data_IF_825315236697
#
_entry.id   IF_825315236697
#
_cell.length_a   1.000
_cell.length_b   1.000
_cell.length_c   1.000
_cell.angle_alpha   90.00
_cell.angle_beta   90.00
_cell.angle_gamma   90.00
#
_symmetry.space_group_name_H-M   'P 1'
#
loop_
_entity.id
_entity.type
_entity.pdbx_description
1 polymer ?
#
# COMPACT_ATOMS: atom_id res chain seq x y z
N UNK A 1 77.52 52.37 -34.05
CA UNK A 1 77.54 50.85 -33.59
C UNK A 1 77.09 51.00 -32.35
N UNK A 2 77.46 51.90 -31.03
CA UNK A 2 76.07 51.73 -29.59
C UNK A 2 75.07 52.97 -29.76
N UNK A 3 75.15 53.34 -30.01
CA UNK A 3 73.43 53.72 -29.88
C UNK A 3 72.50 53.36 -30.70
N UNK A 4 72.61 52.05 -31.61
CA UNK A 4 71.75 50.96 -32.45
C UNK A 4 71.84 50.16 -31.67
N UNK A 5 72.59 49.69 -30.47
CA UNK A 5 72.35 48.59 -29.31
C UNK A 5 71.56 49.22 -28.30
N UNK A 6 71.59 50.87 -27.69
CA UNK A 6 71.20 51.23 -27.01
C UNK A 6 69.60 51.32 -27.15
N UNK A 7 69.15 51.44 -28.37
CA UNK A 7 67.89 51.57 -28.84
C UNK A 7 67.27 49.95 -28.89
N UNK A 8 67.69 49.14 -29.12
CA UNK A 8 67.63 47.49 -29.59
C UNK A 8 67.51 47.22 -27.92
N UNK A 9 68.06 47.56 -26.93
CA UNK A 9 67.94 47.73 -25.77
C UNK A 9 66.56 47.90 -24.89
N UNK A 10 66.72 49.26 -25.36
CA UNK A 10 65.21 49.85 -24.85
C UNK A 10 63.92 48.94 -25.69
N UNK A 11 63.81 48.95 -26.60
CA UNK A 11 62.62 47.87 -27.49
C UNK A 11 62.93 46.64 -26.77
N UNK A 12 63.47 46.15 -26.06
CA UNK A 12 63.62 44.96 -25.33
C UNK A 12 62.68 45.47 -24.08
N UNK A 13 63.62 46.00 -23.26
CA UNK A 13 62.83 46.49 -22.35
C UNK A 13 60.78 46.65 -22.41
N UNK A 14 60.71 47.99 -23.26
CA UNK A 14 59.44 48.02 -23.23
C UNK A 14 58.54 46.38 -23.37
N UNK A 15 59.38 45.87 -24.77
CA UNK A 15 58.44 44.56 -25.08
C UNK A 15 58.37 43.49 -24.22
N UNK A 16 59.32 43.29 -22.84
CA UNK A 16 59.41 42.79 -21.35
C UNK A 16 58.23 43.03 -21.03
N UNK A 17 57.93 44.76 -20.88
CA UNK A 17 57.09 45.72 -19.88
C UNK A 17 55.72 45.17 -20.33
N UNK A 18 55.50 44.83 -21.63
CA UNK A 18 54.51 44.63 -22.38
C UNK A 18 53.96 43.26 -22.02
N UNK A 19 55.30 42.41 -22.09
CA UNK A 19 54.50 41.13 -22.05
C UNK A 19 54.26 40.56 -20.56
N UNK A 20 54.87 41.64 -19.58
CA UNK A 20 54.63 41.24 -17.75
C UNK A 20 53.35 41.67 -18.00
N UNK A 21 53.17 43.06 -18.36
CA UNK A 21 51.90 43.62 -18.12
C UNK A 21 50.50 42.26 -18.67
N UNK A 22 50.80 41.98 -20.04
CA UNK A 22 49.52 41.30 -20.68
C UNK A 22 49.43 39.68 -19.63
N UNK A 23 50.31 39.30 -19.01
CA UNK A 23 50.66 38.13 -18.23
C UNK A 23 49.49 38.38 -16.81
N UNK A 24 49.80 39.51 -16.54
CA UNK A 24 49.08 39.64 -15.00
C UNK A 24 47.49 40.09 -15.35
N UNK A 25 47.03 40.86 -17.11
CA UNK A 25 46.04 40.90 -17.24
C UNK A 25 45.12 39.61 -17.36
N UNK A 26 46.05 38.50 -18.24
CA UNK A 26 45.22 37.18 -18.10
C UNK A 26 45.37 36.45 -16.92
N UNK A 27 46.15 36.77 -15.51
CA UNK A 27 45.88 35.91 -14.35
C UNK A 27 45.07 36.76 -13.84
N UNK A 28 44.74 37.84 -13.95
CA UNK A 28 43.26 38.64 -13.76
C UNK A 28 41.89 38.61 -13.86
N UNK A 29 42.49 38.19 -15.23
CA UNK A 29 41.11 37.53 -16.24
C UNK A 29 40.87 36.39 -15.26
N UNK A 30 41.40 35.54 -15.62
CA UNK A 30 41.56 33.60 -14.83
C UNK A 30 40.84 34.27 -13.40
N UNK A 31 41.68 34.62 -12.69
CA UNK A 31 40.80 34.46 -11.78
C UNK A 31 39.57 34.84 -10.95
N UNK A 32 39.24 36.07 -12.28
CA UNK A 32 37.59 36.73 -12.24
C UNK A 32 36.23 35.68 -12.39
N UNK A 33 37.41 34.53 -13.50
CA UNK A 33 36.39 33.53 -14.14
C UNK A 33 36.24 32.65 -12.93
N UNK A 34 36.96 32.44 -12.40
CA UNK A 34 36.91 31.26 -11.14
C UNK A 34 36.37 31.79 -9.91
N UNK A 35 36.10 33.31 -9.65
CA UNK A 35 36.02 34.16 -8.70
C UNK A 35 34.30 33.94 -8.85
N UNK A 36 33.75 34.29 -10.53
CA UNK A 36 32.57 34.07 -10.76
C UNK A 36 31.77 33.11 -10.58
N UNK A 37 32.61 32.13 -11.00
CA UNK A 37 31.95 30.85 -10.86
C UNK A 37 31.86 29.87 -9.90
N UNK A 38 33.08 30.11 -8.55
CA UNK A 38 32.67 30.24 -7.76
C UNK A 38 31.11 30.37 -7.08
N UNK A 39 30.90 31.74 -7.17
CA UNK A 39 29.72 32.33 -6.89
C UNK A 39 28.60 31.53 -6.97
N UNK A 40 28.45 31.25 -8.64
CA UNK A 40 27.78 30.71 -9.11
C UNK A 40 27.34 29.44 -8.53
N UNK A 41 28.25 28.82 -7.99
CA UNK A 41 28.04 27.07 -7.64
C UNK A 41 27.86 27.08 -6.14
N UNK A 42 28.03 28.41 -5.35
CA UNK A 42 28.14 28.48 -3.68
C UNK A 42 26.30 29.12 -4.17
N UNK A 43 25.64 29.96 -5.11
CA UNK A 43 24.23 30.11 -5.37
C UNK A 43 23.52 28.96 -5.52
N UNK A 44 23.58 27.31 -6.49
CA UNK A 44 23.15 26.68 -6.64
C UNK A 44 23.63 25.47 -5.69
N UNK A 45 24.65 25.70 -4.87
CA UNK A 45 24.81 24.74 -3.26
C UNK A 45 23.73 25.33 -2.67
N UNK A 46 23.51 26.54 -2.48
CA UNK A 46 22.42 27.18 -1.47
C UNK A 46 20.92 27.05 -2.01
N UNK A 47 20.80 26.82 -2.83
CA UNK A 47 19.00 26.50 -3.56
C UNK A 47 18.91 25.15 -3.23
N UNK A 48 19.94 24.11 -3.65
CA UNK A 48 20.01 22.66 -3.45
C UNK A 48 19.61 22.47 -2.11
N UNK A 49 20.54 22.93 -0.78
CA UNK A 49 20.06 22.88 0.22
C UNK A 49 18.84 23.26 0.90
N UNK A 50 18.72 24.35 0.28
CA UNK A 50 16.60 24.83 0.38
C UNK A 50 16.09 23.39 -0.28
N UNK A 51 16.03 23.17 -0.57
CA UNK A 51 15.36 21.78 -1.90
C UNK A 51 15.04 20.66 -1.35
N UNK A 52 16.26 20.41 -0.59
CA UNK A 52 16.53 19.65 0.21
C UNK A 52 15.64 19.18 1.83
N UNK A 53 16.37 20.83 2.31
CA UNK A 53 15.15 20.98 3.32
C UNK A 53 13.51 20.90 3.24
N UNK A 54 13.10 21.76 2.25
CA UNK A 54 11.79 21.11 1.85
C UNK A 54 11.51 19.75 1.71
N UNK A 55 11.99 19.07 1.05
CA UNK A 55 11.58 17.34 0.70
C UNK A 55 11.95 16.98 2.23
N UNK A 56 12.61 17.64 2.99
CA UNK A 56 12.79 16.66 3.98
C UNK A 56 11.98 17.04 5.29
N UNK A 57 11.39 17.93 4.86
CA UNK A 57 9.87 18.91 5.70
C UNK A 57 8.69 18.24 5.42
N UNK A 58 8.37 18.23 3.81
CA UNK A 58 7.49 17.19 3.24
C UNK A 58 7.71 15.61 3.63
N UNK A 59 8.50 15.22 3.93
CA UNK A 59 8.68 13.58 4.29
C UNK A 59 8.70 13.20 5.82
N UNK A 60 8.68 14.24 6.59
CA UNK A 60 8.55 14.33 8.25
C UNK A 60 7.25 14.43 8.27
N UNK A 61 6.32 15.36 7.46
CA UNK A 61 5.37 15.45 7.80
C UNK A 61 4.26 14.42 7.22
N UNK A 62 4.25 13.80 6.01
CA UNK A 62 3.76 12.63 5.02
C UNK A 62 4.00 11.42 6.36
N UNK A 63 5.01 10.95 7.14
CA UNK A 63 5.51 10.58 8.21
C UNK A 63 4.56 10.08 9.53
N UNK A 64 3.89 11.82 9.23
CA UNK A 64 3.03 12.08 11.23
C UNK A 64 2.07 11.65 10.71
N UNK A 65 1.38 12.27 8.74
CA UNK A 65 0.01 11.84 8.47
C UNK A 65 -0.27 10.34 8.66
N UNK A 66 0.72 9.43 7.86
CA UNK A 66 0.79 8.04 8.08
C UNK A 66 0.95 7.46 9.61
N UNK A 67 1.40 8.28 10.29
CA UNK A 67 0.73 7.28 11.66
C UNK A 67 -0.21 7.96 12.43
N UNK A 68 -0.72 9.62 11.91
CA UNK A 68 -1.99 9.33 12.36
C UNK A 68 -3.44 9.00 11.91
N UNK A 69 -3.17 8.66 10.92
CA UNK A 69 -4.02 7.90 9.96
C UNK A 69 -3.80 6.09 10.53
N UNK A 70 -2.64 5.95 10.40
CA UNK A 70 -2.52 4.43 11.26
C UNK A 70 -3.10 3.97 12.39
N UNK A 71 -3.27 5.21 13.25
CA UNK A 71 -4.13 5.47 14.45
C UNK A 71 -5.08 4.96 14.47
N UNK A 72 -5.86 6.45 13.62
CA UNK A 72 -7.27 6.54 13.41
C UNK A 72 -7.69 4.94 12.66
N UNK A 73 -7.01 4.84 12.36
CA UNK A 73 -7.89 3.38 11.39
C UNK A 73 -8.09 2.27 12.78
N UNK A 74 -7.04 1.85 13.67
CA UNK A 74 -6.82 1.28 14.69
C UNK A 74 -7.78 1.22 15.14
N UNK A 75 -8.00 2.49 15.49
CA UNK A 75 -9.56 3.03 16.55
C UNK A 75 -10.84 2.89 15.94
N UNK A 76 -10.62 3.11 14.79
CA UNK A 76 -11.89 2.71 13.72
C UNK A 76 -12.32 1.25 13.81
N UNK A 77 -11.14 0.58 13.84
CA UNK A 77 -11.30 -1.11 13.49
C UNK A 77 -11.11 -1.65 14.60
N UNK A 78 -11.09 -0.97 16.25
CA UNK A 78 -11.26 -1.54 17.98
C UNK A 78 -13.09 -0.97 17.73
N UNK A 79 -13.61 0.06 17.63
CA UNK A 79 -14.93 0.46 18.08
C UNK A 79 -15.93 -1.02 16.98
N UNK A 80 -15.23 -0.88 15.64
CA UNK A 80 -16.18 -1.61 15.37
C UNK A 80 -16.12 -2.92 15.73
N UNK A 81 -14.80 -3.62 15.95
CA UNK A 81 -14.65 -4.94 16.50
C UNK A 81 -15.92 -5.19 18.12
N UNK A 82 -16.31 -3.93 18.75
CA UNK A 82 -16.41 -3.73 19.73
C UNK A 82 -18.11 -3.90 19.48
N UNK A 83 -18.39 -2.88 18.49
CA UNK A 83 -20.08 -2.97 17.83
C UNK A 83 -20.13 -4.71 17.45
N UNK A 84 -19.08 -5.43 16.30
CA UNK A 84 -19.65 -6.40 16.27
C UNK A 84 -19.81 -7.66 17.31
N UNK A 85 -18.78 -7.22 18.84
CA UNK A 85 -19.20 -7.85 19.95
C UNK A 85 -19.94 -8.16 20.49
N UNK A 86 -20.99 -6.10 20.61
CA UNK A 86 -21.81 -6.13 21.24
C UNK A 86 -23.60 -6.63 20.43
N UNK A 87 -23.19 -6.50 19.36
CA UNK A 87 -24.31 -7.35 18.07
C UNK A 87 -24.22 -9.12 18.76
N UNK A 88 -23.47 -9.58 18.97
CA UNK A 88 -23.06 -11.24 19.05
C UNK A 88 -23.58 -11.15 20.22
N UNK A 89 -23.25 -10.85 21.36
CA UNK A 89 -23.82 -10.83 22.55
C UNK A 89 -25.35 -10.57 22.34
N UNK A 90 -25.76 -9.31 21.98
CA UNK A 90 -27.26 -9.24 22.22
C UNK A 90 -27.88 -10.71 21.32
N UNK A 91 -27.65 -11.18 20.07
CA UNK A 91 -27.83 -12.05 19.21
C UNK A 91 -28.24 -13.41 20.22
N UNK A 92 -27.16 -13.57 20.98
CA UNK A 92 -27.50 -14.99 21.75
C UNK A 92 -28.28 -14.58 22.48
N UNK A 93 -28.25 -13.54 23.73
CA UNK A 93 -29.34 -13.44 24.70
C UNK A 93 -30.71 -13.74 23.86
N UNK A 94 -30.95 -13.33 22.66
CA UNK A 94 -32.15 -13.12 22.10
C UNK A 94 -32.57 -14.70 21.94
N UNK A 95 -31.31 -15.09 21.28
CA UNK A 95 -31.95 -16.68 20.68
C UNK A 95 -32.14 -17.55 22.41
N UNK A 96 -30.98 -17.34 23.47
CA UNK A 96 -31.82 -17.87 24.73
C UNK A 96 -33.26 -17.26 24.90
N UNK A 97 -33.90 -16.48 24.93
CA UNK A 97 -35.45 -16.01 25.19
C UNK A 97 -36.00 -16.64 24.44
N UNK A 98 -36.24 -17.18 22.89
CA UNK A 98 -36.89 -17.16 22.31
C UNK A 98 -36.20 -19.58 22.43
N UNK A 99 -35.62 -19.47 22.74
CA UNK A 99 -35.98 -20.84 23.52
C UNK A 99 -36.59 -21.17 24.93
N UNK A 100 -36.24 -19.94 25.52
CA UNK A 100 -37.44 -20.21 26.65
C UNK A 100 -38.84 -20.04 26.31
N UNK A 101 -39.06 -19.46 25.63
CA UNK A 101 -40.46 -18.63 24.73
C UNK A 101 -41.00 -20.16 24.42
N UNK A 102 -40.22 -20.80 23.64
CA UNK A 102 -40.60 -22.21 23.22
C UNK A 102 -40.59 -23.66 23.82
N UNK A 103 -39.88 -23.61 24.85
CA UNK A 103 -40.28 -24.39 26.33
C UNK A 103 -41.38 -24.00 26.92
N UNK A 104 -41.87 -22.85 27.01
CA UNK A 104 -43.05 -22.17 27.63
C UNK A 104 -44.03 -22.79 27.19
N UNK A 105 -44.52 -22.82 26.09
CA UNK A 105 -45.30 -22.42 24.53
C UNK A 105 -45.26 -24.04 24.39
N UNK A 106 -44.71 -24.75 24.84
CA UNK A 106 -44.46 -26.67 24.65
C UNK A 106 -45.00 -26.88 26.16
N UNK A 107 -44.49 -26.65 26.53
CA UNK A 107 -44.89 -26.79 28.31
C UNK A 107 -47.09 -26.56 29.00
N UNK A 108 -47.06 -25.38 28.29
CA UNK A 108 -48.37 -24.72 28.32
C UNK A 108 -49.21 -25.84 27.09
N UNK A 109 -48.73 -26.40 26.01
CA UNK A 109 -49.47 -27.18 25.07
C UNK A 109 -49.59 -28.75 26.01
N UNK A 110 -48.70 -29.29 26.65
CA UNK A 110 -49.02 -30.12 27.51
C UNK A 110 -49.81 -30.23 28.69
N UNK A 111 -49.95 -28.92 29.33
CA UNK A 111 -51.18 -29.05 30.66
C UNK A 111 -52.49 -28.80 29.51
N UNK A 112 -52.56 -27.83 28.67
CA UNK A 112 -53.61 -27.57 28.12
C UNK A 112 -54.39 -29.46 27.27
N UNK A 113 -53.25 -29.88 26.76
CA UNK A 113 -54.27 -31.60 26.09
C UNK A 113 -54.45 -32.69 27.23
N UNK A 114 -53.97 -32.23 28.75
CA UNK A 114 -54.69 -32.80 29.97
C UNK A 114 -55.91 -32.40 30.26
N UNK A 115 -56.16 -30.76 30.07
CA UNK A 115 -58.15 -30.66 30.89
C UNK A 115 -58.10 -30.19 29.11
N UNK A 116 -59.10 -30.70 29.09
CA UNK A 116 -59.79 -30.96 27.95
C UNK A 116 -60.95 -29.31 28.39
N UNK A 117 -60.65 -28.52 26.85
CA UNK A 117 -61.82 -27.46 26.56
C UNK A 117 -60.86 -26.00 27.05
N UNK A 118 -60.53 -25.31 26.00
CA UNK A 118 -59.97 -24.11 25.75
C UNK A 118 -59.24 -23.65 24.42
N UNK A 119 -59.77 -23.76 23.43
CA UNK A 119 -58.74 -22.92 22.35
C UNK A 119 -58.63 -21.80 21.85
N UNK A 120 -59.90 -21.22 22.84
CA UNK A 120 -59.98 -19.79 22.37
C UNK A 120 -58.97 -18.60 23.22
N UNK A 121 -58.43 -19.35 24.10
CA UNK A 121 -57.60 -18.30 25.19
C UNK A 121 -56.07 -18.19 24.69
N UNK A 122 -55.18 -19.09 24.15
CA UNK A 122 -54.32 -19.66 23.94
C UNK A 122 -53.74 -18.64 22.22
N UNK A 123 -54.82 -18.40 21.89
CA UNK A 123 -54.58 -17.44 20.64
C UNK A 123 -54.50 -16.20 20.86
N UNK A 124 -55.19 -15.54 21.89
CA UNK A 124 -55.42 -14.46 22.45
C UNK A 124 -54.15 -14.15 22.96
N UNK A 125 -53.25 -14.84 23.73
CA UNK A 125 -51.84 -14.75 24.76
C UNK A 125 -50.65 -15.40 23.52
N UNK A 126 -50.46 -15.68 22.41
CA UNK A 126 -49.60 -15.52 21.73
C UNK A 126 -49.75 -14.91 20.72
N UNK A 127 -50.71 -14.10 20.45
CA UNK A 127 -50.56 -12.66 19.27
C UNK A 127 -50.01 -11.75 20.48
N UNK A 128 -50.44 -10.97 21.99
CA UNK A 128 -50.39 -10.59 22.98
C UNK A 128 -48.76 -10.32 22.96
N UNK A 129 -48.55 -11.38 23.37
CA UNK A 129 -46.53 -12.07 23.40
C UNK A 129 -45.79 -11.81 22.01
N UNK A 130 -46.38 -11.90 21.28
CA UNK A 130 -45.52 -11.38 19.48
C UNK A 130 -45.72 -9.65 19.51
N UNK A 131 -46.84 -9.30 19.81
CA UNK A 131 -47.10 -7.89 20.11
C UNK A 131 -46.09 -7.27 20.98
N UNK A 132 -46.00 -7.77 22.04
CA UNK A 132 -44.81 -7.00 22.63
C UNK A 132 -43.43 -7.76 22.58
N UNK A 133 -42.88 -8.36 22.14
CA UNK A 133 -41.92 -9.08 21.32
C UNK A 133 -41.43 -7.91 20.53
N UNK A 134 -42.09 -7.79 19.69
CA UNK A 134 -41.96 -6.80 18.05
C UNK A 134 -42.07 -5.65 19.24
N UNK A 135 -42.60 -4.93 19.90
CA UNK A 135 -42.18 -3.74 20.41
C UNK A 135 -41.33 -3.61 20.75
N UNK A 136 -40.83 -4.31 22.09
CA UNK A 136 -38.94 -4.97 21.92
C UNK A 136 -37.69 -4.59 21.23
N UNK A 137 -38.01 -5.67 20.21
CA UNK A 137 -37.27 -5.46 19.21
C UNK A 137 -37.11 -4.18 17.63
N UNK A 138 -38.35 -3.47 17.95
CA UNK A 138 -38.10 -2.10 17.73
C UNK A 138 -37.94 -0.71 18.36
N UNK A 139 -38.07 -1.08 19.70
CA UNK A 139 -37.28 0.29 20.46
C UNK A 139 -35.70 -0.31 20.65
N UNK A 140 -35.39 -1.46 20.54
CA UNK A 140 -33.81 -1.74 20.04
C UNK A 140 -33.43 -0.92 18.94
N UNK A 141 -33.74 -1.54 17.98
CA UNK A 141 -33.74 -0.66 16.65
C UNK A 141 -34.05 0.82 16.43
N UNK A 142 -34.75 1.28 17.12
CA UNK A 142 -34.60 3.17 17.42
C UNK A 142 -33.19 3.44 18.57
N UNK A 143 -32.77 2.58 19.41
CA UNK A 143 -31.66 3.42 20.00
C UNK A 143 -30.79 2.96 19.28
N UNK A 144 -30.54 1.89 18.74
CA UNK A 144 -29.10 1.61 17.73
C UNK A 144 -29.19 2.66 16.68
N UNK A 145 -29.92 3.79 16.19
CA UNK A 145 -29.60 4.95 15.10
C UNK A 145 -28.91 5.95 16.02
N UNK A 146 -27.62 5.95 15.82
CA UNK A 146 -26.83 7.37 16.18
C UNK A 146 -26.51 7.62 14.41
N UNK A 147 -26.84 8.92 13.61
CA UNK A 147 -26.78 9.29 12.55
C UNK A 147 -25.63 9.28 12.13
N UNK A 148 -25.29 8.51 11.09
CA UNK A 148 -24.06 8.94 10.30
C UNK A 148 -24.68 9.31 9.15
N UNK A 149 -23.66 10.63 8.58
CA UNK A 149 -24.39 11.12 7.24
C UNK A 149 -23.46 10.38 6.47
N UNK A 150 -24.61 10.47 5.59
CA UNK A 150 -24.09 10.22 3.89
C UNK A 150 -23.66 8.46 3.59
N UNK A 151 -23.52 7.78 2.88
CA UNK A 151 -23.10 7.44 1.40
C UNK A 151 -24.44 6.32 0.43
N UNK A 152 -24.43 6.60 -0.52
CA UNK A 152 -25.59 6.17 -1.35
C UNK A 152 -25.36 4.89 -1.87
N UNK A 153 -26.50 4.22 -1.71
CA UNK A 153 -26.25 2.79 -2.46
C UNK A 153 -25.86 1.86 -3.66
N UNK A 154 -24.84 1.90 -4.04
CA UNK A 154 -25.17 1.34 -5.83
C UNK A 154 -24.51 -0.04 -5.40
N UNK A 155 -25.70 -1.04 -5.26
CA UNK A 155 -25.18 -2.38 -6.29
C UNK A 155 -24.64 -3.32 -5.63
N UNK A 156 -25.12 -3.91 -4.31
CA UNK A 156 -25.19 -5.29 -4.43
C UNK A 156 -25.79 -6.28 -5.51
N UNK A 157 -25.08 -7.00 -6.69
CA UNK A 157 -25.74 -8.20 -6.87
C UNK A 157 -24.27 -8.62 -8.03
N UNK A 158 -24.23 -9.89 -7.78
CA UNK A 158 -23.20 -10.82 -8.85
C UNK A 158 -21.91 -11.07 -7.93
N UNK A 159 -21.47 -12.49 -7.44
CA UNK A 159 -22.46 -13.58 -7.44
C UNK A 159 -21.75 -14.26 -6.74
N UNK A 160 -22.57 -15.27 -5.76
CA UNK A 160 -22.32 -16.37 -4.80
C UNK A 160 -22.15 -17.38 -5.63
N UNK A 161 -21.21 -18.47 -5.80
CA UNK A 161 -20.82 -19.40 -5.83
C UNK A 161 -20.11 -20.00 -6.92
N UNK A 162 -18.53 -20.52 -6.75
CA UNK A 162 -17.98 -21.70 -6.84
C UNK A 162 -16.62 -21.64 -6.01
N UNK A 163 -16.67 -22.35 -5.02
CA UNK A 163 -16.30 -22.54 -4.44
C UNK A 163 -15.71 -24.39 -4.42
N UNK A 164 -14.92 -24.38 -5.33
CA UNK A 164 -14.11 -25.98 -6.01
C UNK A 164 -13.23 -25.52 -7.11
N UNK A 165 -11.79 -25.09 -7.08
CA UNK A 165 -10.81 -25.96 -6.98
C UNK A 165 -9.71 -24.94 -6.32
N UNK A 166 -9.04 -26.32 -4.91
CA UNK A 166 -8.18 -25.93 -4.86
C UNK A 166 -7.44 -27.24 -4.97
N UNK A 167 -6.05 -27.90 -6.01
CA UNK A 167 -5.48 -28.70 -5.74
C UNK A 167 -3.94 -28.06 -6.03
N UNK A 168 -3.04 -28.31 -5.18
CA UNK A 168 -2.63 -28.89 -4.21
C UNK A 168 -1.62 -28.76 -3.19
N UNK A 169 -1.44 -28.84 -2.29
CA UNK A 169 -0.36 -29.31 -0.82
C UNK A 169 0.99 -29.43 -1.84
N UNK A 170 1.69 -28.65 -2.17
CA UNK A 170 2.91 -28.98 -2.79
C UNK A 170 3.98 -27.99 -2.02
N UNK A 171 3.36 -26.59 -1.64
CA UNK A 171 4.61 -25.88 -0.99
C UNK A 171 4.31 -25.37 0.78
N UNK A 172 3.82 -26.70 1.51
CA UNK A 172 3.84 -26.38 3.16
C UNK A 172 5.53 -26.77 3.33
N UNK A 173 6.57 -25.72 3.11
CA UNK A 173 7.71 -25.42 3.52
C UNK A 173 8.95 -24.46 3.08
N UNK A 174 8.01 -23.46 2.81
CA UNK A 174 8.76 -22.17 2.41
C UNK A 174 9.10 -21.78 3.68
N UNK A 175 10.32 -21.40 4.01
CA UNK A 175 10.94 -20.65 5.08
C UNK A 175 9.42 -19.40 5.66
N UNK A 176 9.24 -19.92 6.76
CA UNK A 176 8.43 -18.65 7.49
C UNK A 176 8.84 -16.97 7.26
N UNK A 177 10.03 -16.83 6.80
CA UNK A 177 10.84 -16.01 6.20
C UNK A 177 10.70 -15.37 5.10
N UNK A 178 10.53 -16.61 4.33
CA UNK A 178 9.82 -16.33 2.51
C UNK A 178 8.54 -15.78 2.76
N UNK A 179 7.68 -16.55 3.65
CA UNK A 179 6.21 -16.54 3.90
C UNK A 179 5.79 -14.44 3.71
N UNK A 180 6.56 -14.24 5.27
CA UNK A 180 6.66 -13.01 5.76
C UNK A 180 6.62 -11.85 4.25
N UNK A 181 8.09 -12.31 3.36
CA UNK A 181 8.59 -11.42 2.96
C UNK A 181 7.48 -11.06 1.19
N UNK A 182 7.18 -12.85 1.16
CA UNK A 182 6.22 -12.16 0.01
C UNK A 182 5.05 -11.96 0.34
N UNK A 183 4.48 -11.92 1.89
CA UNK A 183 3.07 -10.79 1.80
C UNK A 183 3.16 -9.63 2.02
N UNK A 184 4.86 -9.35 2.83
CA UNK A 184 5.33 -7.58 2.50
C UNK A 184 5.28 -7.38 0.96
N UNK A 185 5.94 -7.77 0.39
CA UNK A 185 5.92 -7.45 -1.18
C UNK A 185 4.77 -7.23 -1.71
N UNK A 186 4.12 -8.78 -1.54
CA UNK A 186 2.04 -8.00 -2.27
C UNK A 186 1.31 -6.95 -1.83
N UNK A 187 1.97 -6.39 -0.48
CA UNK A 187 1.20 -5.03 -0.13
C UNK A 187 1.98 -4.15 -0.73
N UNK A 188 3.07 -3.78 -1.00
CA UNK A 188 3.50 -2.84 -1.45
C UNK A 188 3.86 -2.71 -3.21
N UNK A 189 3.02 -4.02 -3.79
CA UNK A 189 2.68 -4.07 -4.89
C UNK A 189 1.46 -3.55 -4.98
N UNK A 190 0.36 -3.77 -4.10
CA UNK A 190 -0.75 -3.24 -3.67
C UNK A 190 -0.74 -1.90 -3.69
N UNK A 191 -0.22 -1.26 -3.13
CA UNK A 191 0.53 -0.18 -2.72
C UNK A 191 0.73 0.79 -4.00
N UNK A 192 1.53 0.27 -5.08
CA UNK A 192 2.22 0.69 -6.20
C UNK A 192 4.02 0.87 -6.05
N UNK A 193 4.31 0.45 -5.06
CA UNK A 193 5.65 0.66 -4.98
C UNK A 193 6.72 -0.28 -5.29
N UNK A 194 6.65 -0.10 -6.28
CA UNK A 194 7.19 -0.85 -7.45
C UNK A 194 9.07 -1.15 -6.78
N UNK A 195 9.34 -0.03 -6.53
CA UNK A 195 10.70 -0.02 -6.35
C UNK A 195 11.30 -0.83 -5.10
N UNK A 196 10.23 -0.54 -3.92
CA UNK A 196 10.38 -1.16 -2.49
C UNK A 196 9.97 -3.10 -2.36
N UNK A 197 8.88 -2.98 -3.43
CA UNK A 197 8.19 -4.22 -3.87
C UNK A 197 9.70 -5.32 -4.49
N UNK A 198 10.39 -4.67 -5.69
CA UNK A 198 11.73 -5.47 -5.97
C UNK A 198 12.79 -5.71 -5.12
N UNK A 199 12.89 -5.02 -4.23
CA UNK A 199 13.80 -5.05 -2.99
C UNK A 199 13.70 -6.71 -2.21
N UNK A 200 12.29 -6.56 -1.79
CA UNK A 200 12.00 -7.58 -1.09
C UNK A 200 11.65 -8.89 -1.61
N UNK A 201 11.27 -8.59 -2.68
CA UNK A 201 11.48 -10.07 -3.84
C UNK A 201 12.77 -10.51 -4.31
N UNK A 202 13.92 -9.74 -4.39
CA UNK A 202 14.83 -9.96 -4.35
C UNK A 202 15.75 -10.85 -3.04
N UNK A 203 15.47 -10.40 -2.32
CA UNK A 203 15.79 -11.55 -0.85
C UNK A 203 15.19 -12.87 -0.93
N UNK A 204 13.62 -12.28 -1.56
CA UNK A 204 12.81 -13.75 -1.30
C UNK A 204 13.43 -14.72 -2.64
N UNK A 205 13.66 -14.39 -3.23
CA UNK A 205 14.78 -15.25 -4.20
C UNK A 205 15.54 -15.77 -4.24
N UNK A 206 16.67 -15.27 -3.25
CA UNK A 206 18.00 -15.32 -3.18
C UNK A 206 18.10 -16.58 -2.34
N UNK A 207 16.31 -16.34 -1.29
CA UNK A 207 16.16 -17.98 -0.72
C UNK A 207 15.47 -19.04 -1.47
N UNK A 208 15.71 -18.98 -2.84
CA UNK A 208 15.14 -20.13 -3.49
C UNK A 208 13.69 -19.94 -3.82
N UNK A 209 12.93 -19.25 -3.73
CA UNK A 209 11.42 -19.24 -3.83
C UNK A 209 11.09 -18.93 -5.45
N UNK A 210 10.31 -20.08 -5.74
CA UNK A 210 9.80 -19.97 -7.52
C UNK A 210 8.99 -18.96 -7.45
N UNK A 211 8.00 -18.77 -6.29
CA UNK A 211 6.86 -18.05 -6.55
C UNK A 211 7.40 -16.74 -5.97
N UNK A 212 8.97 -16.25 -5.47
CA UNK A 212 9.11 -14.79 -5.22
C UNK A 212 9.81 -14.27 -6.99
N UNK A 213 10.39 -15.36 -7.33
CA UNK A 213 10.94 -15.38 -9.23
C UNK A 213 9.98 -14.48 -9.71
N UNK A 214 8.55 -15.70 -9.63
CA UNK A 214 7.62 -15.04 -10.42
C UNK A 214 6.74 -13.20 -10.05
N UNK A 215 6.86 -13.48 -8.84
CA UNK A 215 6.22 -11.69 -8.63
C UNK A 215 7.24 -10.89 -9.04
N UNK A 216 8.66 -11.38 -8.86
CA UNK A 216 9.67 -10.40 -9.12
C UNK A 216 9.61 -10.17 -11.03
N UNK A 217 9.58 -10.97 -11.82
CA UNK A 217 9.16 -11.07 -12.93
C UNK A 217 8.13 -9.86 -13.36
N UNK A 218 7.02 -10.22 -13.27
CA UNK A 218 5.87 -9.42 -12.82
C UNK A 218 6.07 -7.78 -12.92
N UNK A 219 6.77 -7.41 -11.82
CA UNK A 219 7.58 -6.47 -11.55
C UNK A 219 8.55 -5.37 -12.94
N UNK A 220 9.10 -6.50 -13.59
CA UNK A 220 9.85 -6.35 -14.84
C UNK A 220 9.29 -6.18 -16.12
N UNK A 221 8.35 -6.70 -15.89
CA UNK A 221 7.37 -7.06 -17.51
C UNK A 221 6.43 -5.75 -17.57
N UNK A 222 7.02 -5.05 -19.01
CA UNK A 222 6.32 -3.71 -19.26
C UNK A 222 4.69 -3.90 -19.67
N UNK A 223 3.72 -5.24 -19.89
CA UNK A 223 3.17 -4.70 -20.28
C UNK A 223 1.94 -5.08 -18.60
N UNK A 224 2.50 -6.09 -17.73
CA UNK A 224 2.25 -5.87 -16.30
C UNK A 224 2.07 -4.02 -15.71
N UNK A 225 3.40 -3.75 -16.21
CA UNK A 225 3.39 -2.34 -15.45
C UNK A 225 2.38 -1.81 -15.94
N UNK A 226 2.43 -1.61 -17.57
CA UNK A 226 0.77 -0.89 -18.22
C UNK A 226 -0.64 -1.18 -17.65
N UNK A 227 -1.08 -2.56 -17.12
CA UNK A 227 -1.82 -2.78 -16.79
C UNK A 227 -2.16 -2.31 -15.22
N UNK A 228 -0.77 -2.24 -14.70
CA UNK A 228 -0.63 -1.39 -12.95
C UNK A 228 -0.93 0.04 -13.16
N UNK A 229 -0.50 0.23 -14.46
CA UNK A 229 -0.20 2.09 -14.27
C UNK A 229 0.40 2.88 -13.61
N UNK A 230 1.38 1.99 -13.15
CA UNK A 230 2.45 2.49 -12.59
C UNK A 230 3.54 3.20 -13.69
N UNK A 231 3.70 4.94 -13.44
CA UNK A 231 4.20 5.83 -14.14
C UNK A 231 5.65 6.22 -13.51
N UNK A 232 6.55 5.75 -13.75
CA UNK A 232 8.11 6.11 -13.59
C UNK A 232 8.71 4.83 -13.06
N UNK A 233 8.48 3.83 -13.38
CA UNK A 233 9.53 2.53 -13.65
C UNK A 233 9.96 2.20 -14.75
N UNK A 234 11.00 1.89 -15.34
CA UNK A 234 11.60 0.95 -16.64
C UNK A 234 10.99 -0.73 -16.47
N UNK A 235 10.39 -0.93 -17.07
CA UNK A 235 9.91 -2.11 -17.09
C UNK A 235 11.72 -2.83 -18.07
N UNK A 236 11.82 -4.18 -17.85
CA UNK A 236 13.27 -4.88 -18.41
C UNK A 236 12.36 -6.21 -18.76
N UNK A 237 11.93 -6.43 -19.86
CA UNK A 237 11.87 -7.20 -20.66
C UNK A 237 12.92 -8.37 -20.57
N UNK A 238 14.10 -8.26 -20.64
CA UNK A 238 15.25 -9.46 -20.81
C UNK A 238 15.43 -10.06 -18.88
N UNK A 239 15.41 -9.01 -18.11
CA UNK A 239 15.07 -9.73 -17.04
C UNK A 239 13.30 -10.24 -16.64
N UNK A 240 12.94 -9.60 -16.83
CA UNK A 240 11.25 -10.10 -16.59
C UNK A 240 11.58 -11.76 -17.24
N UNK A 241 12.02 -12.23 -19.05
CA UNK A 241 12.11 -13.35 -19.10
C UNK A 241 13.07 -14.58 -18.15
N UNK A 242 14.24 -13.88 -18.14
CA UNK A 242 15.12 -14.66 -17.08
C UNK A 242 14.08 -15.26 -15.57
N UNK A 243 13.68 -14.16 -15.14
CA UNK A 243 12.96 -14.41 -13.98
C UNK A 243 11.75 -15.20 -14.04
N UNK A 244 11.07 -15.53 -15.34
CA UNK A 244 10.00 -16.01 -15.68
C UNK A 244 10.33 -17.85 -15.63
N UNK A 245 11.68 -17.61 -16.31
CA UNK A 245 12.13 -19.03 -16.79
C UNK A 245 12.94 -19.69 -15.36
N UNK A 246 13.34 -19.41 -14.63
CA UNK A 246 13.79 -19.80 -13.14
C UNK A 246 12.25 -19.83 -12.25
N UNK A 247 10.96 -19.04 -11.90
CA UNK A 247 9.63 -19.69 -11.86
C UNK A 247 8.90 -20.98 -12.56
N UNK A 248 9.24 -20.98 -14.00
CA UNK A 248 9.01 -22.13 -14.51
C UNK A 248 9.89 -23.76 -14.23
N UNK A 249 11.07 -23.35 -13.90
CA UNK A 249 12.02 -23.85 -13.27
C UNK A 249 11.47 -24.58 -11.95
N UNK A 250 11.33 -23.66 -10.97
CA UNK A 250 10.24 -24.18 -9.48
C UNK A 250 8.91 -24.69 -9.83
N UNK A 251 8.27 -24.81 -11.19
CA UNK A 251 6.97 -25.22 -10.88
C UNK A 251 5.76 -24.56 -11.51
N UNK A 252 6.08 -23.21 -11.38
CA UNK A 252 4.66 -22.34 -11.76
C UNK A 252 4.88 -22.19 -13.31
N UNK A 253 3.87 -22.78 -13.88
CA UNK A 253 3.35 -22.80 -15.48
C UNK A 253 2.63 -21.50 -16.17
N UNK A 254 2.36 -21.15 -14.83
CA UNK A 254 2.12 -19.34 -15.76
C UNK A 254 3.20 -18.61 -15.96
N UNK A 255 4.17 -18.71 -15.50
CA UNK A 255 5.88 -18.03 -16.21
C UNK A 255 5.46 -18.31 -17.75
N UNK A 256 5.22 -19.51 -18.18
CA UNK A 256 5.47 -19.82 -19.16
C UNK A 256 4.47 -18.54 -20.65
N UNK A 257 3.63 -18.03 -20.20
CA UNK A 257 2.75 -17.75 -20.91
C UNK A 257 2.49 -16.15 -20.48
N UNK A 258 3.32 -15.49 -19.90
CA UNK A 258 3.97 -14.75 -19.76
C UNK A 258 5.73 -14.34 -20.52
N UNK A 259 6.22 -15.52 -20.15
CA UNK A 259 7.28 -15.46 -21.30
C UNK A 259 7.26 -15.07 -22.41
N UNK A 260 6.13 -15.64 -23.19
CA UNK A 260 5.95 -15.67 -24.41
C UNK A 260 5.01 -14.56 -24.67
N UNK A 261 4.12 -13.95 -24.09
CA UNK A 261 3.94 -12.47 -24.25
C UNK A 261 4.36 -11.75 -24.70
N UNK A 262 5.56 -12.10 -23.91
CA UNK A 262 6.87 -11.00 -23.80
C UNK A 262 7.80 -10.94 -24.97
N UNK A 263 7.83 -11.67 -25.92
CA UNK A 263 7.71 -12.25 -27.30
C UNK A 263 7.91 -10.76 -28.23
#
# INVERSE_FOLDING_TARGET
>A
MQVAQANKARDRATQLSQAAESGVAELRQSLRKEHDRAEALAGELAKARRDLKAQLALSSKASDEASQAKKAAETATAELRQSLKTEHDRAETLTGELARVRGELETQLAVSSKAGGGTVQVKKGAKGATAELRQSLKKERDTAEVPAPGHKPTLMQAAEAAATEQPTVAEAQGDPEVARLLARASALLVQGDIGAARIVLEHAVGTGSARASFMLAETYDPLVLSTWKTYGTRGDVTKARELYANALAGGIQQARDRSVALQ
#
